data_IF_497359931992
#
_entry.id   IF_497359931992
#
_cell.length_a   1.000
_cell.length_b   1.000
_cell.length_c   1.000
_cell.angle_alpha   90.00
_cell.angle_beta   90.00
_cell.angle_gamma   90.00
#
_symmetry.space_group_name_H-M   'P 1'
#
loop_
_entity.id
_entity.type
_entity.pdbx_description
1 polymer ?
#
# COMPACT_ATOMS: atom_id res chain seq x y z
N UNK A 1 -9.17 -30.62 0.36
CA UNK A 1 -8.45 -30.87 -0.66
C UNK A 1 -7.47 -30.23 -1.51
N UNK A 2 -8.40 -28.97 -2.43
CA UNK A 2 -7.73 -28.48 -2.93
C UNK A 2 -6.43 -27.48 -2.31
N UNK A 3 -6.63 -27.16 -1.21
CA UNK A 3 -5.53 -26.77 -0.25
C UNK A 3 -4.11 -27.26 -0.20
N UNK A 4 -4.31 -28.53 -0.09
CA UNK A 4 -3.70 -29.64 -0.18
C UNK A 4 -2.58 -30.24 -0.97
N UNK A 5 -2.86 -29.63 -2.71
CA UNK A 5 -2.51 -29.53 -3.58
C UNK A 5 -1.77 -28.47 -4.15
N UNK A 6 -2.30 -27.25 -3.60
CA UNK A 6 -1.57 -25.91 -3.97
C UNK A 6 -0.34 -25.76 -3.21
N UNK A 7 -0.81 -26.25 -1.73
CA UNK A 7 0.72 -26.40 -1.11
C UNK A 7 1.47 -27.15 -1.20
N UNK A 8 1.93 -27.97 -1.96
CA UNK A 8 2.62 -29.12 -2.15
C UNK A 8 3.23 -28.85 -3.77
N UNK A 9 2.39 -28.30 -4.49
CA UNK A 9 3.05 -27.61 -5.90
C UNK A 9 3.52 -26.26 -5.75
N UNK A 10 3.57 -25.60 -4.81
CA UNK A 10 4.05 -24.32 -3.72
C UNK A 10 5.52 -24.49 -3.71
N UNK A 11 4.95 -25.90 -2.87
CA UNK A 11 6.11 -26.23 -2.43
C UNK A 11 7.24 -26.88 -3.49
N UNK A 12 7.12 -27.49 -4.18
CA UNK A 12 8.12 -28.27 -5.09
C UNK A 12 8.51 -27.30 -6.62
N UNK A 13 7.78 -26.41 -6.58
CA UNK A 13 8.40 -24.80 -7.23
C UNK A 13 9.02 -24.07 -6.70
N UNK A 14 8.40 -23.79 -5.48
CA UNK A 14 9.82 -22.74 -4.50
C UNK A 14 10.94 -23.49 -4.23
N UNK A 15 11.14 -25.14 -4.21
CA UNK A 15 12.25 -25.53 -3.90
C UNK A 15 13.50 -25.31 -4.87
N UNK A 16 12.79 -25.73 -6.00
CA UNK A 16 13.45 -25.29 -7.09
C UNK A 16 13.92 -23.89 -7.33
N UNK A 17 13.16 -23.18 -7.44
CA UNK A 17 13.16 -22.23 -7.73
C UNK A 17 13.69 -20.61 -6.76
N UNK A 18 13.46 -21.18 -5.64
CA UNK A 18 14.14 -20.02 -4.54
C UNK A 18 15.08 -19.43 -4.22
N UNK A 19 16.95 -20.51 -4.57
CA UNK A 19 17.94 -19.57 -5.00
C UNK A 19 18.21 -19.30 -5.86
N UNK A 20 17.44 -19.16 -7.01
CA UNK A 20 17.10 -18.32 -8.55
C UNK A 20 16.54 -16.77 -8.15
N UNK A 21 15.37 -17.16 -7.34
CA UNK A 21 14.41 -16.12 -6.66
C UNK A 21 15.59 -15.02 -5.48
N UNK A 22 15.90 -15.42 -4.79
CA UNK A 22 17.02 -14.85 -3.91
C UNK A 22 18.42 -14.11 -4.19
N UNK A 23 18.93 -14.83 -5.07
CA UNK A 23 19.90 -14.13 -5.94
C UNK A 23 19.13 -13.20 -6.62
N UNK A 24 18.07 -13.17 -7.65
CA UNK A 24 17.31 -11.88 -8.04
C UNK A 24 17.39 -10.74 -7.46
N UNK A 25 16.12 -11.11 -5.88
CA UNK A 25 16.18 -10.02 -5.22
C UNK A 25 17.43 -9.32 -4.42
N UNK A 26 18.60 -10.42 -4.42
CA UNK A 26 19.88 -9.88 -3.85
C UNK A 26 20.40 -8.65 -5.03
N UNK A 27 20.09 -9.15 -6.09
CA UNK A 27 20.83 -8.68 -7.15
C UNK A 27 19.87 -7.13 -7.17
N UNK A 28 18.60 -7.01 -7.60
CA UNK A 28 17.47 -6.05 -7.62
C UNK A 28 17.45 -4.86 -6.72
N UNK A 29 17.37 -5.26 -5.21
CA UNK A 29 16.71 -4.86 -4.17
C UNK A 29 18.34 -4.53 -3.49
N UNK A 30 19.32 -5.65 -3.10
CA UNK A 30 20.20 -5.28 -2.51
C UNK A 30 19.74 -6.00 -0.87
N UNK A 31 19.05 -7.04 -1.16
CA UNK A 31 17.90 -7.63 -0.14
C UNK A 31 18.28 -8.47 0.87
N UNK A 32 18.92 -8.17 2.06
CA UNK A 32 19.19 -8.57 3.18
C UNK A 32 18.69 -9.17 4.23
N UNK A 33 17.73 -10.70 4.37
CA UNK A 33 16.53 -11.03 5.11
C UNK A 33 17.71 -11.59 6.10
N UNK A 34 16.77 -11.27 7.66
CA UNK A 34 17.15 -11.50 9.02
C UNK A 34 16.18 -12.28 9.39
N UNK A 35 16.06 -13.17 9.89
CA UNK A 35 15.14 -13.94 10.95
C UNK A 35 15.76 -15.21 11.00
N UNK A 36 14.82 -15.56 12.69
CA UNK A 36 14.52 -16.95 12.65
C UNK A 36 13.68 -17.54 12.01
N UNK A 37 13.09 -19.02 11.25
CA UNK A 37 12.17 -19.64 11.37
C UNK A 37 10.44 -19.05 11.83
N UNK A 38 9.55 -18.83 10.68
CA UNK A 38 8.57 -18.72 11.50
C UNK A 38 8.16 -20.05 12.58
N UNK A 39 6.99 -19.76 13.51
CA UNK A 39 6.26 -20.98 13.79
C UNK A 39 5.10 -21.19 13.09
N UNK A 40 4.54 -22.44 13.54
CA UNK A 40 3.32 -22.78 12.57
C UNK A 40 2.34 -23.18 13.41
N UNK A 41 1.21 -23.28 13.53
CA UNK A 41 0.54 -22.03 12.44
C UNK A 41 0.98 -20.93 12.85
N UNK A 42 1.05 -19.40 12.17
CA UNK A 42 1.44 -18.32 12.22
C UNK A 42 0.48 -17.50 11.61
N UNK A 43 -0.31 -16.09 12.18
CA UNK A 43 -0.31 -15.44 11.33
C UNK A 43 0.54 -13.96 10.92
N UNK A 44 1.15 -13.64 10.32
CA UNK A 44 2.51 -13.17 10.32
C UNK A 44 1.58 -10.93 9.83
N UNK A 45 2.04 -10.66 10.50
CA UNK A 45 1.79 -9.36 9.78
C UNK A 45 2.87 -8.59 10.01
N UNK A 46 2.56 -7.37 8.73
CA UNK A 46 4.13 -6.68 8.40
C UNK A 46 3.64 -5.34 7.70
N UNK A 47 4.50 -4.64 7.92
CA UNK A 47 4.51 -3.47 6.67
C UNK A 47 4.54 -3.47 5.61
N UNK A 48 3.97 -2.86 4.22
CA UNK A 48 4.19 -2.50 3.19
C UNK A 48 4.67 -2.00 2.09
N UNK A 49 5.39 -2.07 1.64
CA UNK A 49 6.52 -1.30 0.78
C UNK A 49 7.09 -1.60 -0.49
N UNK A 50 6.69 -2.64 -0.87
CA UNK A 50 7.03 -2.79 -2.54
C UNK A 50 5.71 -4.10 -2.81
N UNK A 51 5.71 -3.76 -3.97
CA UNK A 51 4.87 -4.94 -4.48
C UNK A 51 5.25 -6.01 -4.76
N UNK A 52 6.47 -6.54 -4.14
CA UNK A 52 7.17 -7.43 -4.19
C UNK A 52 7.37 -8.62 -2.74
N UNK A 53 6.20 -8.00 -1.71
CA UNK A 53 6.56 -7.84 -0.38
C UNK A 53 6.66 -9.43 0.03
N UNK A 54 5.13 -9.87 -0.66
CA UNK A 54 4.85 -11.56 -0.78
C UNK A 54 5.98 -12.31 -0.82
N UNK A 55 6.49 -11.84 -1.92
CA UNK A 55 7.91 -13.16 -2.33
C UNK A 55 8.97 -12.34 -1.78
N UNK A 56 9.56 -11.55 -1.26
CA UNK A 56 10.59 -11.03 -0.30
C UNK A 56 9.92 -11.47 1.22
N UNK A 57 9.01 -11.61 1.65
CA UNK A 57 8.74 -12.13 2.89
C UNK A 57 9.07 -13.81 2.47
N UNK A 58 8.78 -14.76 1.77
CA UNK A 58 8.50 -16.20 1.24
C UNK A 58 9.78 -16.45 1.01
N UNK A 59 10.69 -15.69 0.74
CA UNK A 59 12.21 -15.93 0.38
C UNK A 59 12.58 -15.80 2.19
N UNK A 60 12.37 -14.78 2.97
CA UNK A 60 12.92 -15.04 3.99
C UNK A 60 12.49 -16.02 5.03
N UNK A 61 11.19 -16.62 4.72
CA UNK A 61 10.61 -17.07 5.85
C UNK A 61 10.52 -18.63 5.72
N UNK A 62 10.52 -19.00 4.53
CA UNK A 62 10.97 -20.54 4.14
C UNK A 62 9.97 -21.35 4.57
N UNK A 63 8.59 -21.01 4.67
CA UNK A 63 7.59 -21.81 4.89
C UNK A 63 6.59 -21.40 4.37
N UNK A 64 5.40 -21.92 3.27
CA UNK A 64 4.20 -21.85 2.24
C UNK A 64 3.94 -20.95 3.08
N UNK A 65 3.23 -19.46 2.82
CA UNK A 65 2.31 -18.55 3.88
C UNK A 65 1.49 -18.32 2.91
N UNK A 66 0.32 -18.20 3.16
CA UNK A 66 -1.19 -17.48 2.21
C UNK A 66 -0.91 -15.73 2.59
N UNK A 67 -1.35 -15.64 1.39
CA UNK A 67 -1.49 -13.86 1.46
C UNK A 67 -2.50 -13.53 0.99
N UNK A 68 -3.20 -12.63 1.88
CA UNK A 68 -4.63 -11.90 1.56
C UNK A 68 -4.04 -10.79 0.46
N UNK A 69 -4.74 -11.35 -0.93
CA UNK A 69 -4.57 -9.88 -1.37
C UNK A 69 -5.45 -9.46 -2.30
N UNK A 70 -5.71 -8.48 -2.68
CA UNK A 70 -6.86 -7.61 -3.32
C UNK A 70 -7.06 -8.46 -4.75
N UNK A 71 -8.23 -8.26 -5.64
CA UNK A 71 -8.21 -9.42 -7.06
C UNK A 71 -8.09 -8.04 -8.22
N UNK A 72 -7.82 -7.06 -7.58
CA UNK A 72 -7.22 -6.26 -9.07
C UNK A 72 -5.66 -7.12 -9.47
N UNK A 73 -5.00 -7.39 -8.65
CA UNK A 73 -3.81 -8.18 -9.04
C UNK A 73 -4.02 -9.49 -9.97
N UNK A 74 -5.04 -10.10 -9.70
CA UNK A 74 -5.31 -11.24 -10.69
C UNK A 74 -6.16 -10.93 -12.00
N UNK A 75 -6.23 -9.94 -12.65
CA UNK A 75 -6.92 -9.77 -13.24
C UNK A 75 -6.39 -9.49 -14.52
N UNK A 76 -4.82 -9.91 -14.64
CA UNK A 76 -3.71 -9.62 -15.67
C UNK A 76 -3.27 -11.21 -15.56
N UNK A 77 -2.82 -11.96 -17.11
CA UNK A 77 -2.50 -13.28 -16.79
C UNK A 77 -1.17 -13.71 -15.81
N UNK A 78 -0.40 -12.83 -15.64
CA UNK A 78 0.74 -13.27 -14.31
C UNK A 78 -0.02 -13.33 -13.16
N UNK A 79 -1.13 -12.55 -12.56
CA UNK A 79 -2.11 -12.28 -11.74
C UNK A 79 -2.79 -13.80 -11.52
N UNK A 80 -2.70 -14.31 -12.93
CA UNK A 80 -3.80 -15.63 -12.30
C UNK A 80 -2.79 -16.91 -12.57
N UNK A 81 -1.39 -16.39 -12.62
CA UNK A 81 -0.54 -17.94 -12.63
C UNK A 81 -0.03 -17.57 -11.18
N UNK A 82 0.07 -16.28 -10.72
CA UNK A 82 0.14 -16.19 -9.17
C UNK A 82 -0.85 -16.43 -8.52
N UNK A 83 -2.23 -16.82 -8.06
CA UNK A 83 -3.63 -17.20 -8.20
C UNK A 83 -3.33 -18.80 -8.29
N UNK A 84 -2.57 -18.88 -9.38
CA UNK A 84 -2.64 -20.75 -9.33
C UNK A 84 -1.89 -21.44 -8.27
N UNK A 85 -0.31 -20.90 -8.75
CA UNK A 85 0.78 -21.46 -7.95
C UNK A 85 0.93 -21.30 -6.67
N UNK A 86 -0.04 -19.70 -5.79
CA UNK A 86 0.04 -19.38 -4.52
C UNK A 86 -0.95 -19.89 -3.79
N UNK A 87 -2.04 -19.92 -4.04
CA UNK A 87 -3.34 -19.52 -4.52
C UNK A 87 -3.90 -18.93 -3.05
N UNK A 88 -3.32 -17.83 -2.86
CA UNK A 88 -3.57 -16.29 -2.05
C UNK A 88 -5.04 -15.98 -1.70
N UNK A 89 -5.24 -15.84 -0.41
CA UNK A 89 -6.79 -15.64 0.03
C UNK A 89 -7.04 -14.43 -1.13
N UNK A 90 -7.88 -14.64 -1.78
CA UNK A 90 -8.37 -13.29 -2.55
C UNK A 90 -9.64 -12.50 -1.79
N UNK A 91 -9.15 -11.02 -1.39
CA UNK A 91 -10.25 -10.08 -0.73
C UNK A 91 -11.44 -9.32 -2.16
N UNK A 92 -12.63 -10.01 -2.09
CA UNK A 92 -12.97 -9.40 -3.25
C UNK A 92 -13.75 -8.05 -2.56
N UNK A 93 -13.55 -6.91 -3.30
CA UNK A 93 -14.56 -5.78 -3.01
C UNK A 93 -16.44 -6.36 -3.18
N UNK A 94 -16.79 -6.36 -1.97
CA UNK A 94 -17.95 -5.95 -2.03
C UNK A 94 -18.16 -7.42 -1.06
N UNK A 95 -17.26 -8.38 -0.85
CA UNK A 95 -17.09 -9.41 0.00
C UNK A 95 -16.95 -8.78 1.35
N UNK A 96 -17.96 -9.06 2.60
CA UNK A 96 -17.40 -8.64 3.85
C UNK A 96 -15.92 -8.65 4.59
N UNK A 97 -15.31 -8.47 4.89
CA UNK A 97 -14.35 -8.65 6.14
C UNK A 97 -14.01 -9.92 6.38
N UNK A 98 -15.60 -10.28 6.89
CA UNK A 98 -15.55 -11.55 7.54
C UNK A 98 -15.21 -12.70 7.06
N UNK A 99 -15.95 -12.90 5.60
CA UNK A 99 -15.33 -14.03 4.62
C UNK A 99 -13.55 -14.22 4.65
N UNK A 100 -12.94 -13.14 4.22
CA UNK A 100 -11.26 -12.62 4.02
C UNK A 100 -10.79 -13.48 5.53
N UNK A 101 -11.72 -13.37 6.82
CA UNK A 101 -11.05 -13.52 8.19
C UNK A 101 -11.59 -14.80 8.39
N UNK A 102 -12.86 -15.39 7.81
CA UNK A 102 -12.98 -17.16 8.00
C UNK A 102 -11.87 -17.81 7.43
N UNK A 103 -11.95 -17.03 5.75
CA UNK A 103 -11.10 -18.02 5.02
C UNK A 103 -9.36 -17.95 6.14
N UNK A 104 -9.11 -16.55 6.27
CA UNK A 104 -7.27 -17.13 7.06
C UNK A 104 -7.45 -17.81 8.08
N UNK A 105 -8.50 -17.70 8.93
CA UNK A 105 -8.53 -18.61 10.29
C UNK A 105 -8.85 -20.46 10.07
N UNK A 106 -9.68 -20.82 8.53
CA UNK A 106 -9.28 -22.00 8.31
C UNK A 106 -8.07 -22.31 7.73
N UNK A 107 -8.09 -21.77 7.33
CA UNK A 107 -6.25 -21.61 7.17
C UNK A 107 -4.90 -21.65 8.08
N UNK A 108 -5.24 -20.99 9.27
CA UNK A 108 -4.38 -21.25 10.00
C UNK A 108 -4.49 -22.37 10.82
N UNK A 109 -6.20 -23.30 11.19
CA UNK A 109 -6.73 -24.02 11.84
C UNK A 109 -5.97 -25.34 10.97
N UNK A 110 -5.46 -25.41 9.94
CA UNK A 110 -4.85 -25.92 9.00
C UNK A 110 -3.60 -26.55 8.89
N UNK A 111 -2.72 -25.78 9.87
CA UNK A 111 -1.58 -25.65 10.05
C UNK A 111 -0.96 -25.43 8.99
N UNK A 112 -1.65 -23.99 8.28
CA UNK A 112 -0.43 -23.10 7.81
C UNK A 112 -0.25 -21.79 7.66
N UNK A 113 0.50 -21.01 7.46
CA UNK A 113 0.92 -19.57 7.91
C UNK A 113 0.10 -18.80 6.76
N UNK A 114 -0.90 -17.75 7.20
CA UNK A 114 -1.05 -16.71 6.34
C UNK A 114 -0.62 -15.52 6.86
N UNK A 115 -0.27 -14.22 5.88
CA UNK A 115 0.41 -13.06 6.31
C UNK A 115 -0.93 -11.75 5.94
N UNK A 116 -1.21 -10.91 6.54
CA UNK A 116 -1.69 -9.63 6.10
C UNK A 116 -1.13 -8.67 6.50
N UNK A 117 -0.48 -7.64 4.86
CA UNK A 117 -0.17 -6.44 5.32
C UNK A 117 -1.44 -5.77 5.78
N UNK A 118 -1.17 -5.00 7.06
CA UNK A 118 -2.01 -4.53 8.38
C UNK A 118 -2.53 -3.09 7.42
N UNK A 119 -1.78 -2.35 6.78
CA UNK A 119 -1.84 -1.02 6.43
C UNK A 119 -3.15 -1.12 5.26
N UNK A 120 -3.18 -2.21 4.47
CA UNK A 120 -3.85 -2.34 3.81
C UNK A 120 -3.43 -1.69 2.23
N UNK A 121 -2.77 -0.73 2.12
CA UNK A 121 -2.11 0.01 1.08
C UNK A 121 -0.43 -0.10 1.37
N UNK A 122 0.33 0.29 0.43
CA UNK A 122 1.53 0.08 0.38
C UNK A 122 1.95 1.95 0.62
N UNK A 123 2.70 2.03 1.41
CA UNK A 123 2.79 3.61 2.35
C UNK A 123 3.19 4.47 0.58
N UNK A 124 2.49 5.68 0.77
CA UNK A 124 3.26 6.97 -0.39
C UNK A 124 4.11 7.66 0.29
N UNK A 125 4.49 7.89 1.33
CA UNK A 125 5.27 9.24 2.09
C UNK A 125 6.76 8.39 2.90
N UNK A 126 6.26 6.86 3.03
CA UNK A 126 7.69 6.27 3.68
C UNK A 126 7.20 6.19 5.01
N UNK A 127 6.30 6.49 5.79
CA UNK A 127 5.86 6.39 7.38
C UNK A 127 4.73 5.16 7.17
N UNK A 128 5.17 4.12 7.86
CA UNK A 128 3.55 3.52 8.03
C UNK A 128 2.43 3.79 8.16
N UNK A 129 1.41 4.02 7.48
CA UNK A 129 -0.13 4.06 7.63
C UNK A 129 -0.85 3.74 8.62
N UNK A 130 -2.41 3.61 8.95
CA UNK A 130 -2.90 3.63 9.61
C UNK A 130 -3.09 1.91 10.01
N UNK A 131 -2.99 0.95 11.26
CA UNK A 131 -3.10 -0.22 10.98
C UNK A 131 -4.78 -0.52 11.50
N UNK A 132 -5.11 -1.11 10.14
CA UNK A 132 -6.63 -1.56 9.99
C UNK A 132 -7.16 -2.76 11.30
N UNK A 133 -7.86 -1.49 12.53
CA UNK A 133 -8.54 -2.64 14.16
C UNK A 133 -8.78 -3.94 14.59
N UNK A 134 -9.71 -4.44 12.76
CA UNK A 134 -9.86 -5.85 12.73
C UNK A 134 -8.92 -6.59 12.75
N UNK A 135 -7.55 -6.25 12.48
CA UNK A 135 -6.42 -7.00 12.67
C UNK A 135 -6.04 -7.67 14.40
N UNK A 136 -5.64 -6.81 15.17
CA UNK A 136 -5.82 -7.14 16.07
C UNK A 136 -6.85 -8.06 16.49
N UNK A 137 -8.13 -8.04 16.83
CA UNK A 137 -9.06 -9.25 16.29
C UNK A 137 -9.15 -10.20 16.04
N UNK A 138 -8.52 -10.09 14.74
CA UNK A 138 -8.09 -11.50 13.73
C UNK A 138 -7.39 -11.87 14.83
N UNK A 139 -5.76 -11.63 14.88
CA UNK A 139 -4.66 -12.19 15.57
C UNK A 139 -5.34 -12.61 17.10
N UNK A 140 -6.35 -12.39 17.73
CA UNK A 140 -6.30 -13.08 18.94
C UNK A 140 -7.45 -14.12 18.42
N UNK A 141 -8.45 -14.08 17.58
CA UNK A 141 -9.04 -14.91 17.36
C UNK A 141 -8.47 -16.14 16.78
N UNK A 142 -7.16 -15.99 15.77
CA UNK A 142 -6.30 -17.32 15.58
C UNK A 142 -5.66 -17.54 16.79
N UNK A 143 -5.22 -16.90 17.42
CA UNK A 143 -4.57 -17.89 18.45
C UNK A 143 -5.56 -18.57 19.66
N UNK A 144 -6.84 -18.42 19.43
CA UNK A 144 -7.80 -18.72 20.23
C UNK A 144 -8.00 -20.54 19.21
N UNK A 145 -8.52 -20.00 18.22
CA UNK A 145 -9.45 -21.06 17.23
C UNK A 145 -8.41 -22.12 16.81
N UNK A 146 -6.94 -21.79 16.39
CA UNK A 146 -6.15 -22.19 15.83
C UNK A 146 -4.73 -22.61 16.14
N UNK A 147 -4.52 -22.01 17.47
CA UNK A 147 -3.50 -22.55 18.29
C UNK A 147 -2.26 -21.37 17.74
N UNK A 148 -2.44 -20.56 16.85
CA UNK A 148 -1.51 -19.79 16.09
C UNK A 148 -0.88 -18.25 16.82
N UNK A 149 0.54 -18.77 16.24
CA UNK A 149 1.31 -17.40 17.31
C UNK A 149 1.26 -16.34 16.37
N UNK A 150 1.10 -15.09 16.51
CA UNK A 150 1.03 -13.59 16.13
C UNK A 150 2.93 -13.18 15.75
N UNK A 151 3.65 -13.23 14.51
CA UNK A 151 4.51 -13.09 13.83
C UNK A 151 4.85 -11.47 13.42
N UNK A 152 5.19 -10.80 13.75
CA UNK A 152 5.92 -9.28 13.51
C UNK A 152 6.79 -9.08 12.64
N UNK A 153 6.18 -8.65 11.12
CA UNK A 153 7.67 -8.84 10.27
C UNK A 153 7.61 -7.56 9.63
N UNK A 154 8.65 -7.28 9.76
CA UNK A 154 9.20 -5.85 9.04
C UNK A 154 10.42 -5.81 8.38
N UNK A 155 10.00 -4.84 7.11
CA UNK A 155 11.12 -4.45 5.70
C UNK A 155 11.51 -3.05 6.56
N UNK A 156 12.57 -2.84 6.17
CA UNK A 156 13.24 -1.29 6.53
C UNK A 156 14.10 -1.33 4.91
N UNK A 157 14.52 -0.38 4.88
CA UNK A 157 14.70 0.36 3.51
C UNK A 157 13.60 0.35 2.24
N UNK A 158 12.86 -0.49 2.78
CA UNK A 158 11.99 -0.99 1.04
C UNK A 158 11.21 0.40 0.69
N UNK A 159 10.81 1.60 1.26
CA UNK A 159 10.21 2.75 0.91
C UNK A 159 11.30 3.35 0.17
N UNK A 160 12.94 3.28 0.58
CA UNK A 160 13.76 4.04 -0.26
C UNK A 160 14.04 3.72 -1.17
N UNK A 161 14.05 2.24 -1.52
CA UNK A 161 15.08 1.45 -2.55
C UNK A 161 13.34 0.91 -3.79
N UNK A 162 12.15 1.41 -3.64
CA UNK A 162 11.30 0.88 -4.28
C UNK A 162 9.89 1.65 -3.60
N UNK A 163 9.95 3.37 -4.09
CA UNK A 163 8.61 4.06 -3.46
C UNK A 163 7.55 3.68 -4.28
N UNK A 164 6.51 3.79 -3.96
CA UNK A 164 4.94 3.50 -4.51
C UNK A 164 4.89 4.52 -5.84
N UNK A 165 5.25 5.60 -5.73
CA UNK A 165 5.28 7.29 -6.77
C UNK A 165 6.18 6.55 -8.01
N UNK A 166 7.60 6.04 -7.52
CA UNK A 166 8.33 5.80 -8.50
C UNK A 166 7.96 4.94 -9.82
N UNK A 167 6.79 4.24 -9.44
CA UNK A 167 6.50 3.26 -10.37
C UNK A 167 7.29 2.03 -10.53
N UNK A 168 8.35 1.55 -11.71
CA UNK A 168 9.26 0.26 -11.73
C UNK A 168 10.73 1.09 -11.61
N UNK A 169 10.94 2.27 -11.20
CA UNK A 169 12.14 2.65 -10.68
C UNK A 169 12.62 2.02 -9.30
N UNK A 170 14.04 1.63 -9.67
CA UNK A 170 14.70 1.18 -8.27
C UNK A 170 15.86 1.66 -7.83
N UNK A 171 16.04 2.21 -6.80
CA UNK A 171 17.05 2.85 -5.83
C UNK A 171 18.17 2.15 -5.77
N UNK A 172 18.82 1.66 -5.86
CA UNK A 172 20.21 1.16 -5.52
C UNK A 172 20.33 1.80 -3.84
N UNK A 173 19.94 0.82 -3.22
CA UNK A 173 20.86 1.06 -1.53
C UNK A 173 20.99 -0.26 -0.89
N UNK A 174 19.82 -0.30 0.59
CA UNK A 174 20.26 -1.85 0.78
C UNK A 174 18.73 -1.92 1.70
N UNK A 175 17.96 -2.66 1.32
CA UNK A 175 16.64 -3.45 1.69
C UNK A 175 16.68 -4.93 2.98
N UNK A 176 16.13 -4.66 3.87
CA UNK A 176 16.15 -5.92 4.64
C UNK A 176 14.93 -5.68 5.20
N UNK A 177 14.74 -7.92 5.79
CA UNK A 177 13.37 -7.66 6.14
C UNK A 177 13.48 -9.17 7.27
N UNK A 178 12.35 -8.99 8.01
CA UNK A 178 12.91 -10.21 9.08
C UNK A 178 11.80 -9.89 10.34
N UNK A 179 11.58 -11.35 11.04
CA UNK A 179 11.05 -11.30 12.70
C UNK A 179 11.19 -10.07 13.35
N UNK A 180 10.81 -9.36 13.81
CA UNK A 180 10.85 -8.22 14.77
C UNK A 180 10.49 -9.18 16.18
N UNK A 181 9.08 -9.77 16.74
CA UNK A 181 8.73 -10.04 17.16
C UNK A 181 7.86 -11.45 17.05
N UNK A 182 8.05 -12.42 17.77
CA UNK A 182 6.86 -13.45 18.15
C UNK A 182 6.46 -13.53 19.61
N UNK A 183 5.11 -13.50 19.19
CA UNK A 183 3.88 -13.60 20.47
C UNK A 183 3.40 -14.94 20.31
N UNK A 184 3.27 -15.92 21.58
CA UNK A 184 2.69 -17.33 21.55
C UNK A 184 0.97 -17.26 21.36
N UNK A 185 0.69 -18.72 20.69
CA UNK A 185 -0.87 -18.18 21.08
C UNK A 185 -1.28 -17.98 23.02
N UNK A 186 -0.67 -18.51 23.81
CA UNK A 186 -1.00 -18.40 25.02
C UNK A 186 -0.55 -16.74 25.49
N UNK A 187 0.58 -16.04 25.05
CA UNK A 187 0.11 -14.56 25.21
C UNK A 187 -0.80 -14.26 24.60
N UNK A 188 -1.30 -13.91 23.21
CA UNK A 188 -2.57 -13.48 22.79
C UNK A 188 -3.76 -13.77 23.26
N UNK A 189 -3.96 -15.29 23.80
CA UNK A 189 -5.12 -15.47 24.30
C UNK A 189 -5.45 -14.58 25.79
N UNK A 190 -4.63 -13.96 26.77
CA UNK A 190 -4.62 -13.49 28.02
C UNK A 190 -4.20 -11.77 27.62
N UNK A 191 -3.72 -10.98 26.12
CA UNK A 191 -4.17 -9.99 26.34
C UNK A 191 -5.32 -9.31 25.54
N UNK A 192 -5.22 -8.03 26.06
CA UNK A 192 -6.45 -6.99 25.43
C UNK A 192 -6.27 -7.17 23.63
N UNK A 193 -7.63 -6.52 23.01
CA UNK A 193 -6.81 -6.52 21.72
C UNK A 193 -5.93 -5.22 21.62
N UNK A 194 -6.22 -3.94 22.43
CA UNK A 194 -5.32 -2.71 22.63
C UNK A 194 -4.25 -3.51 22.38
N UNK A 195 -3.65 -4.10 23.42
CA UNK A 195 -2.65 -4.34 23.72
C UNK A 195 -1.31 -5.28 22.62
N UNK A 196 -2.48 -6.19 22.02
CA UNK A 196 -2.45 -6.70 20.73
C UNK A 196 -1.87 -5.54 19.21
N UNK A 197 -2.91 -4.64 19.97
CA UNK A 197 -2.67 -3.64 18.61
C UNK A 197 -1.60 -2.67 18.77
N UNK A 198 -1.38 -2.44 19.76
CA UNK A 198 -0.28 -1.88 20.40
C UNK A 198 1.47 -2.94 19.70
N UNK A 199 1.49 -3.95 20.47
CA UNK A 199 2.35 -4.40 19.93
C UNK A 199 2.65 -4.70 18.47
N UNK A 200 1.01 -4.82 17.54
CA UNK A 200 1.23 -4.62 15.94
C UNK A 200 1.98 -3.78 15.69
N UNK A 201 1.01 -2.43 15.82
CA UNK A 201 1.45 -1.24 15.42
C UNK A 201 3.31 -0.72 15.95
N UNK A 202 3.96 -1.45 17.09
CA UNK A 202 5.16 -0.62 17.19
C UNK A 202 6.18 -1.80 16.78
N UNK A 203 5.66 -3.23 16.44
CA UNK A 203 6.80 -4.00 15.76
C UNK A 203 6.42 -3.74 14.35
N UNK A 204 5.72 -3.37 13.19
CA UNK A 204 5.88 -2.90 12.21
C UNK A 204 5.97 -1.66 11.80
N UNK A 205 5.95 -0.54 12.79
CA UNK A 205 6.22 0.75 12.27
C UNK A 205 7.26 0.89 11.54
N UNK A 206 7.61 1.39 10.39
CA UNK A 206 8.92 2.45 9.96
C UNK A 206 8.49 4.14 9.42
N UNK A 207 9.07 4.45 10.20
CA UNK A 207 9.73 5.83 9.21
C UNK A 207 10.77 5.95 8.52
N UNK A 208 10.99 5.75 7.21
CA UNK A 208 11.62 5.74 6.19
C UNK A 208 12.41 7.55 6.58
N UNK A 209 12.69 8.23 6.28
CA UNK A 209 13.50 9.36 6.83
C UNK A 209 13.90 9.09 7.99
N UNK A 210 13.21 8.94 9.43
CA UNK A 210 13.57 8.99 10.86
C UNK A 210 15.15 8.08 10.61
N UNK A 211 14.60 7.23 9.93
CA UNK A 211 15.90 5.84 9.37
C UNK A 211 16.50 6.94 8.77
N UNK A 212 16.77 7.11 8.14
CA UNK A 212 17.51 7.68 7.09
C UNK A 212 18.69 9.01 7.99
N UNK A 213 17.82 9.78 8.76
CA UNK A 213 18.48 10.06 9.69
C UNK A 213 19.07 9.49 10.84
N UNK A 214 18.93 8.92 11.03
CA UNK A 214 19.79 7.68 12.28
C UNK A 214 20.71 7.15 11.42
N UNK A 215 20.68 6.47 10.43
CA UNK A 215 21.58 5.52 9.70
C UNK A 215 21.83 5.72 8.37
N UNK A 216 22.27 6.83 7.94
CA UNK A 216 22.69 7.18 6.13
C UNK A 216 22.67 6.21 5.69
N UNK A 217 21.94 5.78 4.61
CA UNK A 217 22.35 4.42 3.82
C UNK A 217 21.94 5.27 1.99
N UNK A 218 22.87 5.56 1.35
CA UNK A 218 23.19 6.13 0.08
C UNK A 218 22.09 4.82 -0.80
N UNK A 219 20.55 5.92 -1.66
CA UNK A 219 20.33 5.00 -2.45
C UNK A 219 20.17 5.86 -3.59
N UNK A 220 20.90 5.14 -4.57
CA UNK A 220 21.76 5.31 -5.85
C UNK A 220 20.79 4.94 -7.02
N UNK A 221 19.91 6.04 -7.61
CA UNK A 221 19.67 6.16 -8.88
C UNK A 221 19.79 7.25 -9.91
N UNK A 222 19.28 7.46 -11.07
CA UNK A 222 19.38 8.66 -12.14
C UNK A 222 18.04 9.22 -12.19
N UNK A 223 16.99 8.38 -11.00
CA UNK A 223 15.71 9.16 -11.51
C UNK A 223 15.11 8.83 -9.88
N UNK A 224 15.34 9.78 -8.78
CA UNK A 224 15.54 9.85 -7.72
C UNK A 224 14.24 10.86 -7.30
N UNK A 225 13.50 11.47 -8.47
CA UNK A 225 12.41 11.85 -7.92
C UNK A 225 11.30 11.61 -9.16
N UNK A 226 11.85 10.88 -10.11
CA UNK A 226 10.87 10.74 -11.29
C UNK A 226 9.32 10.20 -10.32
N UNK A 227 8.04 10.96 -11.46
CA UNK A 227 7.24 10.82 -11.07
C UNK A 227 6.41 11.09 -9.22
N UNK A 228 7.39 11.43 -8.96
CA UNK A 228 6.74 12.17 -7.31
C UNK A 228 5.73 12.86 -7.21
N UNK A 229 5.32 13.04 -8.18
CA UNK A 229 4.38 14.42 -8.76
C UNK A 229 2.62 13.03 -8.09
N UNK A 230 3.26 11.84 -8.54
CA UNK A 230 1.82 11.04 -7.98
C UNK A 230 1.56 10.76 -6.54
N UNK A 231 2.11 11.27 -5.65
CA UNK A 231 2.55 11.75 -3.96
C UNK A 231 2.10 13.05 -3.95
N UNK A 232 2.92 14.04 -4.64
CA UNK A 232 2.82 15.41 -4.48
C UNK A 232 2.05 16.12 -5.35
N UNK A 233 0.91 17.11 -5.11
CA UNK A 233 -0.20 17.91 -5.98
C UNK A 233 0.07 18.90 -5.50
N UNK A 234 0.70 19.43 -4.88
CA UNK A 234 0.50 21.40 -4.05
C UNK A 234 1.39 21.53 -4.47
N UNK A 235 2.13 22.84 -4.82
CA UNK A 235 3.58 23.29 -4.31
C UNK A 235 3.26 24.25 -3.24
N UNK A 236 4.50 24.08 -2.49
CA UNK A 236 4.41 24.77 -1.06
C UNK A 236 4.35 26.66 -1.27
N UNK A 237 5.43 26.51 -2.80
CA UNK A 237 5.81 28.44 -2.98
C UNK A 237 4.65 29.23 -3.56
N UNK A 238 3.75 28.55 -4.78
CA UNK A 238 3.06 29.19 -5.34
C UNK A 238 1.24 28.54 -4.89
N UNK A 239 1.38 27.29 -4.66
CA UNK A 239 0.05 27.03 -3.91
C UNK A 239 -1.10 26.62 -5.19
N UNK A 240 -0.14 26.45 -6.17
CA UNK A 240 -0.66 26.02 -7.63
C UNK A 240 -0.99 24.18 -7.21
N UNK A 241 -2.19 23.71 -7.26
CA UNK A 241 -2.38 22.93 -7.72
C UNK A 241 -2.02 22.00 -9.40
N UNK A 242 -1.43 20.51 -9.57
CA UNK A 242 -1.41 20.07 -10.64
C UNK A 242 -0.64 20.29 -11.38
N UNK A 243 0.63 21.20 -11.08
CA UNK A 243 1.52 21.90 -11.63
C UNK A 243 2.96 21.21 -11.90
N UNK A 244 2.93 21.05 -10.43
CA UNK A 244 4.35 19.53 -9.97
C UNK A 244 4.48 18.47 -11.48
N UNK A 245 5.81 18.64 -11.33
CA UNK A 245 6.72 17.70 -13.02
C UNK A 245 7.48 17.36 -12.24
N UNK A 246 8.28 16.11 -12.60
CA UNK A 246 9.37 15.29 -12.25
C UNK A 246 10.57 15.01 -13.38
N UNK A 247 11.63 15.18 -13.45
CA UNK A 247 12.77 14.33 -14.15
C UNK A 247 13.83 14.32 -13.87
N UNK A 248 14.59 12.75 -13.61
CA UNK A 248 15.35 12.57 -13.19
C UNK A 248 15.57 12.42 -11.71
N UNK A 249 16.44 13.39 -11.16
CA UNK A 249 16.79 13.72 -9.44
C UNK A 249 15.93 14.83 -9.11
N UNK A 250 14.57 15.88 -10.12
CA UNK A 250 14.53 16.83 -9.78
C UNK A 250 12.97 16.43 -9.95
N UNK A 251 12.26 17.72 -8.93
CA UNK A 251 10.84 17.83 -8.72
C UNK A 251 11.33 19.89 -9.15
N UNK A 252 10.13 19.97 -9.65
CA UNK A 252 9.95 21.65 -9.91
C UNK A 252 8.27 21.97 -10.53
N UNK A 253 7.87 23.46 -10.12
CA UNK A 253 6.56 23.57 -10.39
C UNK A 253 6.73 24.51 -11.77
N UNK A 254 6.29 23.93 -13.36
CA UNK A 254 5.71 25.41 -14.09
C UNK A 254 4.86 26.15 -13.71
N UNK A 255 4.08 26.45 -12.33
CA UNK A 255 3.30 27.68 -12.02
C UNK A 255 4.43 28.69 -11.45
N UNK A 256 5.70 28.38 -10.64
CA UNK A 256 6.49 29.35 -10.25
C UNK A 256 7.92 29.51 -10.86
N UNK A 257 8.15 28.07 -10.95
CA UNK A 257 9.60 28.06 -11.33
C UNK A 257 10.43 27.41 -10.22
N UNK A 258 9.85 26.94 -9.22
CA UNK A 258 10.54 26.10 -7.86
C UNK A 258 11.05 24.52 -8.39
N UNK A 259 11.78 24.90 -7.98
CA UNK A 259 13.11 23.67 -8.44
C UNK A 259 14.03 22.49 -6.98
N UNK A 260 14.04 21.56 -7.03
CA UNK A 260 14.09 20.32 -5.84
C UNK A 260 15.13 19.63 -6.20
N UNK A 261 16.32 19.55 -5.38
CA UNK A 261 17.03 17.87 -5.89
C UNK A 261 16.72 17.07 -4.89
N UNK A 262 16.52 15.52 -4.83
CA UNK A 262 16.18 14.57 -4.17
C UNK A 262 17.49 14.45 -4.29
N UNK A 263 18.15 14.12 -3.03
CA UNK A 263 19.58 13.43 -2.98
C UNK A 263 19.31 12.10 -2.96
N UNK A 264 20.95 11.53 -2.97
CA UNK A 264 20.51 9.70 -2.58
C UNK A 264 20.49 9.47 -1.49
N UNK A 265 20.29 10.28 -0.22
CA UNK A 265 19.30 9.83 1.36
C UNK A 265 18.37 10.04 1.18
N UNK A 266 17.63 10.69 0.13
CA UNK A 266 16.00 10.41 -0.12
C UNK A 266 15.41 11.75 0.11
N UNK A 267 16.25 12.79 1.08
CA UNK A 267 16.45 14.36 1.22
C UNK A 267 16.32 15.34 0.20
N UNK A 268 15.19 16.38 0.72
CA UNK A 268 15.53 17.55 -0.75
C UNK A 268 16.25 18.56 -0.42
N UNK A 269 16.64 18.74 -1.64
CA UNK A 269 18.30 20.31 -1.74
C UNK A 269 17.11 21.21 -2.93
N UNK A 270 17.30 22.07 -2.01
CA UNK A 270 17.16 23.73 -2.56
C UNK A 270 16.12 24.38 -1.68
N UNK A 271 15.83 25.95 -2.58
CA UNK A 271 14.91 26.59 -1.25
C UNK A 271 13.24 26.07 -0.91
N UNK A 272 13.19 25.22 0.40
CA UNK A 272 12.05 24.36 0.64
C UNK A 272 11.91 24.70 2.09
N UNK A 273 10.80 24.91 2.82
CA UNK A 273 10.28 24.75 4.13
C UNK A 273 10.37 23.20 4.38
N UNK A 274 10.24 22.10 3.65
CA UNK A 274 10.67 20.96 4.06
C UNK A 274 12.04 20.06 3.35
N UNK A 275 12.48 18.95 4.32
CA UNK A 275 13.24 18.62 3.85
C UNK A 275 13.12 17.03 3.48
N UNK A 276 11.42 16.67 3.13
CA UNK A 276 11.14 15.28 3.04
C UNK A 276 10.43 15.35 2.41
N UNK A 277 9.55 14.06 1.66
CA UNK A 277 8.78 13.87 0.72
C UNK A 277 7.41 13.90 2.18
N UNK A 278 7.79 13.14 2.96
CA UNK A 278 7.05 12.83 4.53
C UNK A 278 6.34 14.06 4.89
N UNK A 279 7.16 15.55 5.45
CA UNK A 279 6.87 16.67 5.78
C UNK A 279 5.98 17.15 4.45
N UNK A 280 6.16 17.29 3.64
CA UNK A 280 5.46 18.15 2.43
C UNK A 280 4.21 17.18 1.98
N UNK A 281 3.86 15.67 2.08
CA UNK A 281 2.66 15.12 1.85
C UNK A 281 1.94 15.75 3.16
N UNK A 282 2.08 15.58 4.66
CA UNK A 282 1.49 15.87 5.77
C UNK A 282 1.25 17.53 5.46
N UNK A 283 1.96 18.01 5.31
CA UNK A 283 1.43 19.90 4.93
C UNK A 283 0.65 20.36 3.96
N UNK A 284 0.61 19.43 2.34
CA UNK A 284 -0.56 19.11 1.45
C UNK A 284 -1.71 18.18 1.94
N UNK A 285 -1.48 17.68 2.99
CA UNK A 285 -2.84 16.70 3.34
C UNK A 285 -3.74 18.25 3.98
N UNK A 286 -2.92 18.47 5.26
CA UNK A 286 -3.25 19.72 5.67
C UNK A 286 -3.81 20.95 5.47
N UNK A 287 -3.07 21.29 3.97
CA UNK A 287 -3.31 22.58 3.57
C UNK A 287 -4.71 21.88 2.47
N UNK A 288 -5.16 20.74 1.97
CA UNK A 288 -6.16 20.26 1.43
C UNK A 288 -7.69 20.60 2.84
N UNK A 289 -7.30 20.05 3.91
CA UNK A 289 -8.45 19.88 4.69
C UNK A 289 -8.60 21.40 5.17
N UNK A 290 -7.88 22.62 5.10
CA UNK A 290 -7.94 23.68 5.69
C UNK A 290 -9.37 24.55 4.34
N UNK A 291 -8.39 23.98 3.23
CA UNK A 291 -9.01 24.85 2.12
C UNK A 291 -10.57 24.02 1.74
N UNK A 292 -11.27 22.93 2.21
CA UNK A 292 -12.30 22.57 2.23
C UNK A 292 -13.59 23.43 2.33
N UNK A 293 -14.56 23.73 0.71
CA UNK A 293 -15.07 24.72 0.45
C UNK A 293 -16.42 24.22 1.70
N UNK A 294 -17.13 25.28 2.17
CA UNK A 294 -18.44 25.22 2.52
C UNK A 294 -19.38 24.35 2.17
N UNK A 295 -19.75 24.88 0.73
CA UNK A 295 -20.84 24.37 -0.47
C UNK A 295 -20.12 23.24 -1.06
N UNK A 296 -20.98 22.52 -1.54
CA UNK A 296 -20.94 20.82 -2.38
C UNK A 296 -20.67 21.47 -3.89
N UNK A 297 -20.81 22.67 -4.43
CA UNK A 297 -20.30 22.96 -6.01
C UNK A 297 -19.42 23.40 -6.43
N UNK A 298 -17.95 24.25 -5.36
CA UNK A 298 -17.21 24.70 -5.73
C UNK A 298 -16.08 23.15 -6.09
N UNK A 299 -15.33 23.28 -7.32
CA UNK A 299 -14.52 22.15 -7.46
C UNK A 299 -13.53 22.04 -6.66
N UNK A 300 -12.94 21.27 -6.00
CA UNK A 300 -11.87 21.23 -5.25
C UNK A 300 -10.23 20.75 -6.14
N UNK A 301 -10.52 19.89 -6.97
CA UNK A 301 -9.10 19.64 -8.24
C UNK A 301 -10.44 18.97 -9.12
N UNK A 302 -9.85 19.32 -10.37
CA UNK A 302 -9.88 18.20 -11.71
C UNK A 302 -8.56 17.89 -12.64
N UNK A 303 -8.89 17.11 -13.08
CA UNK A 303 -7.96 16.03 -14.15
C UNK A 303 -8.91 15.69 -15.34
N UNK A 304 -7.86 16.08 -16.45
CA UNK A 304 -8.39 15.46 -17.98
C UNK A 304 -7.82 14.31 -18.20
N UNK A 305 -8.84 13.78 -19.36
CA UNK A 305 -8.01 12.16 -19.83
C UNK A 305 -8.11 11.28 -18.45
N UNK A 306 -9.23 10.79 -17.46
CA UNK A 306 -9.65 9.45 -16.40
C UNK A 306 -10.64 8.91 -17.38
N UNK A 307 -10.12 7.26 -17.70
CA UNK A 307 -10.59 6.70 -17.76
C UNK A 307 -11.73 6.41 -16.81
N UNK A 308 -12.95 6.12 -17.01
CA UNK A 308 -13.97 5.75 -15.74
C UNK A 308 -14.08 4.13 -16.31
N UNK A 309 -14.08 2.91 -15.46
CA UNK A 309 -13.80 1.57 -15.83
C UNK A 309 -15.00 1.18 -14.49
N UNK A 310 -15.78 0.23 -15.20
CA UNK A 310 -16.79 -0.62 -14.46
C UNK A 310 -16.12 -2.02 -14.28
N UNK A 311 -15.95 -2.68 -13.48
CA UNK A 311 -15.56 -3.78 -12.92
C UNK A 311 -16.85 -4.86 -12.49
N UNK A 312 -16.32 -5.84 -13.26
CA UNK A 312 -17.49 -7.03 -12.59
C UNK A 312 -16.95 -8.25 -13.14
N UNK A 313 -16.69 -9.33 -12.19
CA UNK A 313 -16.79 -10.69 -12.21
C UNK A 313 -14.94 -10.13 -12.60
N UNK A 314 -14.15 -9.64 -12.24
CA UNK A 314 -12.78 -9.42 -11.96
C UNK A 314 -12.32 -8.90 -13.80
N UNK A 315 -13.31 -8.68 -14.40
CA UNK A 315 -12.63 -8.16 -15.82
C UNK A 315 -13.50 -6.50 -15.72
N UNK A 316 -12.91 -5.91 -16.61
CA UNK A 316 -12.60 -4.22 -16.44
C UNK A 316 -13.40 -3.83 -18.49
N UNK A 317 -14.48 -3.02 -17.97
CA UNK A 317 -14.96 -2.25 -19.14
C UNK A 317 -15.09 -1.12 -18.78
N UNK A 318 -14.05 -0.40 -20.25
CA UNK A 318 -13.81 0.74 -20.04
C UNK A 318 -15.26 1.41 -20.24
N UNK A 319 -15.86 2.80 -19.50
CA UNK A 319 -16.93 3.02 -20.14
C UNK A 319 -16.78 4.01 -21.11
N UNK A 320 -15.94 5.36 -20.71
CA UNK A 320 -15.83 6.57 -21.02
C UNK A 320 -14.22 7.28 -20.81
N UNK A 321 -13.91 8.50 -21.28
CA UNK A 321 -12.37 8.62 -21.24
C UNK A 321 -12.91 10.19 -21.38
N UNK A 322 -12.70 10.85 -19.79
CA UNK A 322 -13.51 12.44 -20.09
C UNK A 322 -12.81 13.08 -18.68
N UNK A 323 -12.82 14.10 -18.38
CA UNK A 323 -12.82 14.98 -17.00
C UNK A 323 -13.52 14.44 -15.44
N UNK A 324 -12.46 13.80 -14.65
CA UNK A 324 -12.69 13.93 -13.39
C UNK A 324 -12.64 15.03 -12.31
N UNK A 325 -13.51 15.59 -11.71
CA UNK A 325 -13.82 16.10 -10.85
C UNK A 325 -14.29 15.97 -9.37
N UNK A 326 -13.50 16.95 -7.94
CA UNK A 326 -13.62 16.10 -7.19
C UNK A 326 -14.42 17.10 -6.31
N UNK A 327 -15.64 16.82 -5.50
CA UNK A 327 -16.34 18.01 -4.71
C UNK A 327 -16.13 17.44 -3.15
N UNK A 328 -16.78 18.61 -2.40
CA UNK A 328 -16.89 18.19 -0.77
C UNK A 328 -17.52 16.96 -0.94
N UNK A 329 -18.71 16.70 -1.50
CA UNK A 329 -19.75 15.49 -1.21
C UNK A 329 -19.62 14.53 -2.30
N UNK A 330 -18.51 14.41 -3.81
CA UNK A 330 -19.32 13.33 -4.57
C UNK A 330 -17.63 13.64 -5.39
N UNK A 331 -17.54 12.99 -5.90
CA UNK A 331 -16.73 12.68 -7.16
C UNK A 331 -18.26 12.42 -8.51
N UNK A 332 -16.99 13.26 -9.33
CA UNK A 332 -17.86 13.75 -10.77
C UNK A 332 -16.76 12.61 -12.11
N UNK A 333 -16.75 12.34 -12.67
CA UNK A 333 -16.23 11.91 -13.82
C UNK A 333 -17.00 11.28 -15.27
N UNK A 334 -16.14 11.79 -16.07
CA UNK A 334 -17.21 11.97 -17.48
C UNK A 334 -18.81 11.61 -17.09
N UNK A 335 -18.94 13.33 -16.58
CA UNK A 335 -20.53 13.36 -16.11
C UNK A 335 -21.28 12.46 -15.37
N UNK A 336 -21.02 11.68 -15.10
CA UNK A 336 -21.25 10.46 -14.16
C UNK A 336 -21.44 10.75 -12.60
N UNK A 337 -22.26 11.52 -11.64
CA UNK A 337 -21.80 11.50 -10.63
C UNK A 337 -21.93 10.46 -9.18
N UNK A 338 -20.59 10.56 -8.14
CA UNK A 338 -20.58 9.46 -7.64
C UNK A 338 -20.79 10.18 -5.84
N UNK A 339 -21.52 10.31 -5.30
CA UNK A 339 -21.89 10.90 -3.86
C UNK A 339 -20.99 10.07 -2.82
N UNK A 340 -20.55 10.38 -1.87
CA UNK A 340 -19.96 9.92 -1.00
C UNK A 340 -20.71 8.88 -0.08
N UNK A 341 -22.11 9.50 0.06
CA UNK A 341 -22.76 8.79 1.32
C UNK A 341 -23.26 7.41 0.45
N UNK A 342 -23.00 7.18 -1.15
CA UNK A 342 -22.49 5.29 -1.47
C UNK A 342 -21.66 5.19 -1.69
N UNK A 343 -20.49 5.85 -1.29
CA UNK A 343 -19.09 4.93 -1.06
C UNK A 343 -19.07 4.53 0.20
N UNK A 344 -18.83 3.31 0.67
CA UNK A 344 -18.58 2.58 2.16
C UNK A 344 -16.84 3.37 2.09
N UNK A 345 -16.63 3.27 1.09
CA UNK A 345 -14.81 3.30 0.90
C UNK A 345 -13.79 3.27 -0.29
N UNK A 346 -12.74 3.82 -0.24
CA UNK A 346 -11.73 4.08 -1.63
C UNK A 346 -10.94 3.43 -1.45
N UNK A 347 -10.48 2.93 -2.15
CA UNK A 347 -8.49 1.79 -2.35
C UNK A 347 -8.17 2.57 -3.56
N UNK A 348 -6.78 2.73 -3.32
CA UNK A 348 -5.22 2.57 -4.21
C UNK A 348 -5.11 1.38 -5.13
N UNK A 349 -5.64 1.00 -6.33
CA UNK A 349 -5.00 0.03 -6.61
C UNK A 349 -3.31 -0.11 -7.42
N UNK A 350 -3.24 1.39 -7.75
CA UNK A 350 -2.04 1.62 -8.23
C UNK A 350 -1.42 3.13 -7.90
N UNK A 351 -0.65 3.34 -8.19
CA UNK A 351 -0.10 4.87 -7.98
C UNK A 351 -0.80 6.38 -8.81
N UNK A 352 -1.83 5.54 -9.81
CA UNK A 352 -2.61 6.40 -10.47
C UNK A 352 -4.07 5.61 -11.04
N UNK A 353 -4.50 5.23 -9.70
CA UNK A 353 -5.89 4.97 -9.95
C UNK A 353 -6.98 4.75 -8.46
N UNK A 354 -7.41 5.15 -8.58
CA UNK A 354 -8.61 5.09 -7.48
C UNK A 354 -9.69 4.20 -7.56
N UNK A 355 -10.35 3.45 -6.59
CA UNK A 355 -11.32 2.53 -6.94
C UNK A 355 -12.16 2.14 -5.58
N UNK A 356 -13.42 2.29 -6.02
CA UNK A 356 -14.69 2.30 -5.22
C UNK A 356 -15.78 1.57 -5.64
N UNK A 357 -17.00 0.98 -4.41
CA UNK A 357 -17.45 0.23 -4.69
C UNK A 357 -19.17 1.54 -4.36
N UNK A 358 -20.56 1.27 -5.07
CA UNK A 358 -21.42 2.30 -4.61
C UNK A 358 -22.44 1.28 -4.09
N UNK A 359 -23.22 2.10 -2.96
CA UNK A 359 -24.13 0.77 -2.24
C UNK A 359 -24.72 0.56 -3.21
N UNK A 360 -25.25 0.19 -4.27
CA UNK A 360 -25.86 -0.52 -5.02
C UNK A 360 -24.89 -2.01 -6.01
N UNK A 361 -23.53 -2.19 -5.03
CA UNK A 361 -22.60 -2.80 -5.51
C UNK A 361 -21.90 -2.74 -6.50
N UNK A 362 -21.98 -1.74 -7.37
CA UNK A 362 -20.67 -1.55 -8.61
C UNK A 362 -19.88 -0.87 -8.40
N UNK A 363 -18.95 -1.37 -8.57
CA UNK A 363 -17.45 -0.82 -8.95
C UNK A 363 -17.07 -0.42 -9.75
N UNK A 364 -16.35 0.31 -9.57
CA UNK A 364 -16.25 1.69 -10.48
C UNK A 364 -14.12 2.04 -9.71
N UNK A 365 -13.48 2.07 -11.25
CA UNK A 365 -12.27 2.73 -10.86
C UNK A 365 -12.09 3.53 -11.99
N UNK A 366 -11.47 5.14 -11.55
CA UNK A 366 -10.84 6.27 -11.99
C UNK A 366 -9.08 5.69 -12.33
N UNK A 367 -8.75 5.70 -13.76
CA UNK A 367 -7.30 5.47 -14.05
C UNK A 367 -6.96 6.62 -14.91
N UNK A 368 -5.53 7.03 -14.74
CA UNK A 368 -5.01 7.98 -15.91
C UNK A 368 -3.77 7.02 -16.52
N UNK A 369 -3.75 7.16 -17.86
CA UNK A 369 -2.19 6.74 -18.28
C UNK A 369 -1.33 7.86 -18.25
N UNK A 370 -1.70 9.04 -17.97
CA UNK A 370 -0.89 10.18 -17.91
C UNK A 370 -0.15 10.10 -16.85
N UNK A 371 0.66 10.70 -16.04
CA UNK A 371 1.54 10.95 -14.59
C UNK A 371 0.88 12.20 -13.86
N UNK A 372 -0.46 11.45 -12.76
CA UNK A 372 -1.65 12.24 -12.20
C UNK A 372 -1.29 12.07 -10.48
N UNK A 373 -1.32 12.87 -10.02
CA UNK A 373 -1.70 12.33 -8.38
C UNK A 373 -3.14 12.11 -8.52
N UNK A 374 -3.68 10.55 -8.72
CA UNK A 374 -5.20 10.26 -8.50
C UNK A 374 -5.14 9.82 -6.37
N UNK A 375 -4.29 10.24 -6.15
CA UNK A 375 -4.38 9.76 -4.66
C UNK A 375 -5.25 11.24 -3.72
N UNK A 376 -5.00 12.66 -4.38
CA UNK A 376 -5.83 13.27 -3.85
C UNK A 376 -7.49 13.28 -4.13
N UNK A 377 -7.73 12.35 -4.44
CA UNK A 377 -9.55 11.39 -4.76
C UNK A 377 -9.75 11.04 -3.31
N UNK A 378 -8.85 10.16 -3.00
CA UNK A 378 -8.91 9.49 -1.68
C UNK A 378 -8.81 10.62 -0.53
N UNK A 379 -7.73 11.71 -0.67
CA UNK A 379 -7.20 12.24 0.44
C UNK A 379 -8.55 13.09 0.43
N UNK A 380 -9.42 13.92 -0.30
CA UNK A 380 -10.37 14.45 0.00
C UNK A 380 -11.88 13.34 0.67
N UNK A 381 -11.81 12.74 0.06
CA UNK A 381 -13.07 11.58 0.14
C UNK A 381 -12.89 11.14 2.32
N UNK A 382 -11.40 10.86 2.46
CA UNK A 382 -11.29 10.47 3.77
C UNK A 382 -11.30 11.99 4.73
N UNK A 383 -10.91 13.31 4.39
CA UNK A 383 -10.52 14.51 4.68
C UNK A 383 -12.25 14.87 4.74
N UNK A 384 -13.47 14.24 4.74
CA UNK A 384 -14.51 14.60 4.69
C UNK A 384 -15.58 13.29 5.15
N UNK A 385 -14.88 12.43 5.33
CA UNK A 385 -15.90 10.98 5.55
C UNK A 385 -15.47 10.29 6.86
N UNK A 386 -13.87 10.58 7.35
CA UNK A 386 -13.22 10.42 8.31
C UNK A 386 -11.77 11.04 8.53
N UNK A 387 -11.93 12.34 8.53
CA UNK A 387 -10.91 13.47 9.07
C UNK A 387 -9.82 13.13 9.64
N UNK A 388 -9.93 12.26 10.73
CA UNK A 388 -9.18 11.75 11.67
C UNK A 388 -7.53 10.82 11.00
N UNK A 389 -8.53 9.94 9.92
CA UNK A 389 -7.73 9.28 9.13
C UNK A 389 -6.63 9.52 7.60
N UNK A 390 -6.73 11.18 7.55
CA UNK A 390 -6.36 11.74 6.30
C UNK A 390 -4.82 11.39 6.08
N UNK A 391 -4.11 11.91 7.36
CA UNK A 391 -2.88 12.03 7.31
C UNK A 391 -2.44 9.76 7.53
N UNK A 392 -3.16 9.02 7.10
CA UNK A 392 -2.69 7.66 7.12
C UNK A 392 -2.95 7.30 5.54
N UNK A 393 -3.03 7.86 4.85
CA UNK A 393 -3.50 7.27 3.13
C UNK A 393 -1.76 7.25 2.28
#
# INVERSE_FOLDING_TARGET
MQSDKAVRRHRFFWYLLSPIVRFWLRIKYNYHPYAPRAPRPALIISNHVTDLDPLLLGATVHTHTYFIASDHIFRKKIGQLVLWLQAPITRTKGTTASDTALTALRRLKAGHNVCVFAEGNRTFNGRTGAIVESTAKLAKSAARIAGASLVLFRFDGGYMTSPRWAGSAVHRGRMSGGIRRILSAEELKVMSPEAIADAIREGIFTDAYAAQKANPIPYRSRRRAEHMERALHLCPQCHSGGKLRSAGNFLFCDGCGLRVEVDKLGFFRGNLPFETLLEWDEWQAQELMNSLPEDNNTPLASDTEISLIKIENFEETLLDIGDATIYRDRFVCCGQSFPFADIPSVGLPGPQAIEFETADGKHFTFRSDKVRNLRKYATVFRAVTAPETVLDI
#
